data_IF_077612104210
#
_entry.id   IF_077612104210
#
_cell.length_a   1.000
_cell.length_b   1.000
_cell.length_c   1.000
_cell.angle_alpha   90.00
_cell.angle_beta   90.00
_cell.angle_gamma   90.00
#
_symmetry.space_group_name_H-M   'P 1'
#
loop_
_entity.id
_entity.type
_entity.pdbx_description
1 polymer ?
#
# COMPACT_ATOMS: atom_id res chain seq x y z
N UNK A 1 -12.83 -32.33 14.48
CA UNK A 1 -12.49 -31.04 15.05
C UNK A 1 -12.43 -29.79 13.99
N UNK A 2 -12.75 -28.89 14.23
CA UNK A 2 -12.88 -27.69 13.16
C UNK A 2 -11.33 -27.17 13.64
N UNK A 3 -10.90 -26.54 12.25
CA UNK A 3 -9.41 -25.95 12.59
C UNK A 3 -9.33 -24.62 13.09
N UNK A 4 -8.80 -24.04 14.56
CA UNK A 4 -8.71 -22.96 15.17
C UNK A 4 -7.64 -22.46 14.06
N UNK A 5 -8.24 -21.27 13.57
CA UNK A 5 -7.87 -19.97 12.97
C UNK A 5 -7.27 -18.99 14.11
N UNK A 6 -5.91 -19.06 13.99
CA UNK A 6 -5.55 -17.60 14.81
C UNK A 6 -5.08 -16.59 14.08
N UNK A 7 -5.49 -15.42 14.34
CA UNK A 7 -5.12 -13.78 13.97
C UNK A 7 -3.79 -14.03 14.20
N UNK A 8 -3.08 -13.28 13.74
CA UNK A 8 -1.67 -13.08 13.26
C UNK A 8 -1.30 -11.72 13.06
N UNK A 9 -0.87 -10.96 14.34
CA UNK A 9 -0.76 -9.25 13.59
C UNK A 9 0.73 -9.05 13.33
N UNK A 10 0.90 -8.45 12.45
CA UNK A 10 2.18 -8.42 11.88
C UNK A 10 2.94 -7.04 12.70
N UNK A 11 4.05 -7.75 12.99
CA UNK A 11 5.30 -6.82 13.66
C UNK A 11 5.53 -5.88 12.57
N UNK A 12 5.80 -4.22 12.94
CA UNK A 12 5.94 -3.60 11.72
C UNK A 12 6.90 -2.67 12.94
N UNK A 13 7.96 -1.96 12.04
CA UNK A 13 8.88 -1.36 12.26
C UNK A 13 8.45 -0.11 12.61
N UNK A 14 8.89 0.40 13.66
CA UNK A 14 8.75 1.62 14.42
C UNK A 14 9.26 2.55 13.48
N UNK A 15 10.22 2.72 13.15
CA UNK A 15 11.01 4.11 12.55
C UNK A 15 10.54 4.29 11.73
N UNK A 16 10.37 3.04 10.59
CA UNK A 16 9.45 3.24 9.33
C UNK A 16 8.25 3.61 9.46
N UNK A 17 7.51 3.63 10.98
CA UNK A 17 6.22 4.02 11.25
C UNK A 17 5.94 5.46 11.14
N UNK A 18 7.51 5.88 12.17
CA UNK A 18 7.28 7.28 12.45
C UNK A 18 8.31 8.62 11.42
N UNK A 19 8.40 7.45 10.49
CA UNK A 19 9.27 8.49 9.23
C UNK A 19 8.06 8.78 8.19
N UNK A 20 7.22 7.63 7.62
CA UNK A 20 5.95 7.68 7.01
C UNK A 20 4.82 8.68 7.88
N UNK A 21 4.49 8.37 9.20
CA UNK A 21 3.60 9.41 9.66
C UNK A 21 4.26 10.94 9.66
N UNK A 22 5.53 11.41 10.00
CA UNK A 22 5.72 12.89 9.78
C UNK A 22 6.52 13.23 8.09
N UNK A 23 6.76 12.17 7.03
CA UNK A 23 6.56 13.15 6.20
C UNK A 23 5.49 13.15 5.12
N UNK A 24 3.93 12.49 5.64
CA UNK A 24 2.87 12.07 5.19
C UNK A 24 1.54 12.85 5.70
N UNK A 25 1.96 13.56 7.24
CA UNK A 25 1.24 13.93 8.09
C UNK A 25 -0.19 12.86 8.51
N UNK A 26 0.17 11.41 8.33
CA UNK A 26 -1.08 10.76 8.63
C UNK A 26 -0.65 10.20 9.58
N UNK A 27 -2.07 9.70 10.71
CA UNK A 27 -2.16 8.91 11.68
C UNK A 27 -1.53 7.71 11.86
N UNK A 28 -0.96 7.38 12.94
CA UNK A 28 0.13 5.93 13.11
C UNK A 28 -0.79 4.63 12.34
N UNK A 29 -2.14 4.37 12.62
CA UNK A 29 -2.93 3.15 12.34
C UNK A 29 -2.21 3.37 10.57
N UNK A 30 -2.57 4.16 10.14
CA UNK A 30 -2.51 4.62 8.69
C UNK A 30 -1.13 4.26 8.19
N UNK A 31 -0.31 4.71 9.12
CA UNK A 31 1.31 4.34 8.70
C UNK A 31 1.32 2.74 8.63
N UNK A 32 1.05 2.18 9.41
CA UNK A 32 1.03 0.91 10.21
C UNK A 32 0.20 -0.01 9.12
N UNK A 33 -0.65 0.48 8.54
CA UNK A 33 -1.33 -0.26 7.39
C UNK A 33 -0.79 -0.26 6.11
N UNK A 34 0.24 0.70 5.89
CA UNK A 34 0.99 0.92 4.49
C UNK A 34 2.38 -0.19 4.60
N UNK A 35 2.76 -0.16 6.04
CA UNK A 35 3.79 -1.22 6.19
C UNK A 35 2.87 -2.72 5.92
N UNK A 36 1.55 -3.22 6.79
CA UNK A 36 1.41 -4.03 6.54
C UNK A 36 1.12 -4.45 5.26
N UNK A 37 0.74 -3.63 4.14
CA UNK A 37 0.83 -3.64 2.55
C UNK A 37 2.23 -3.86 1.69
N UNK A 38 3.49 -3.91 2.61
CA UNK A 38 4.57 -3.88 2.17
C UNK A 38 4.77 -2.35 1.62
N UNK A 39 4.54 -1.13 1.49
CA UNK A 39 4.59 -0.02 1.30
C UNK A 39 5.39 0.40 2.68
N UNK A 40 6.64 0.79 2.46
CA UNK A 40 8.00 1.14 3.17
C UNK A 40 8.20 2.54 2.76
N UNK A 41 8.22 2.61 1.85
CA UNK A 41 8.61 4.23 1.03
C UNK A 41 8.21 5.29 1.23
N UNK A 42 7.89 6.38 1.62
CA UNK A 42 7.19 7.86 1.63
C UNK A 42 6.78 8.21 0.43
N UNK A 43 7.31 7.77 -0.96
CA UNK A 43 7.19 8.39 -2.60
C UNK A 43 5.66 7.22 -2.90
N UNK A 44 6.14 5.73 -2.38
CA UNK A 44 5.12 4.81 -2.93
C UNK A 44 4.10 5.09 -2.03
N UNK A 45 3.84 5.45 -0.99
CA UNK A 45 2.88 5.73 -0.19
C UNK A 45 2.17 6.70 -0.41
N UNK A 46 2.47 7.86 -0.63
CA UNK A 46 2.15 8.86 -1.28
C UNK A 46 1.43 9.28 -2.49
N UNK A 47 2.00 8.25 -3.25
CA UNK A 47 1.30 7.89 -5.01
C UNK A 47 0.02 6.76 -4.51
N UNK A 48 0.48 6.12 -3.66
CA UNK A 48 -0.85 5.30 -3.49
C UNK A 48 -1.93 5.82 -2.50
N UNK A 49 -1.39 6.74 -1.49
CA UNK A 49 -2.74 7.78 -0.79
C UNK A 49 -3.55 9.07 -1.76
N UNK A 50 -2.23 8.93 -2.70
CA UNK A 50 -3.30 10.32 -3.42
C UNK A 50 -2.86 10.14 -4.93
N UNK A 51 -3.60 9.23 -5.66
CA UNK A 51 -2.93 8.61 -7.06
C UNK A 51 -3.37 10.14 -7.55
N UNK A 52 -2.91 10.05 -8.75
CA UNK A 52 -3.46 11.08 -10.12
C UNK A 52 -3.63 9.70 -11.43
N UNK A 53 -4.30 10.81 -12.50
CA UNK A 53 -4.77 10.01 -13.99
C UNK A 53 -3.16 9.36 -14.67
N UNK A 54 -2.27 10.54 -13.99
CA UNK A 54 -0.77 10.66 -14.77
C UNK A 54 -0.09 9.42 -14.07
N UNK A 55 -0.27 8.74 -13.27
CA UNK A 55 0.35 7.68 -12.44
C UNK A 55 -0.48 5.97 -13.31
N UNK A 56 -1.74 6.03 -13.65
CA UNK A 56 -2.32 4.96 -14.49
C UNK A 56 -0.97 4.34 -15.25
N UNK A 57 -1.40 2.92 -15.31
CA UNK A 57 -0.76 2.53 -16.71
C UNK A 57 -0.90 2.54 -18.00
N UNK A 58 -0.44 2.63 -18.66
CA UNK A 58 -1.42 2.30 -20.06
C UNK A 58 -1.68 1.19 -19.72
N UNK A 59 -3.10 1.08 -20.62
CA UNK A 59 -4.42 0.01 -20.96
C UNK A 59 -3.67 -0.94 -21.54
N UNK A 60 -3.08 -0.07 -22.90
CA UNK A 60 -2.95 -1.37 -23.70
C UNK A 60 -1.34 -2.74 -23.58
N UNK A 61 -1.00 -2.20 -22.44
CA UNK A 61 -0.29 -2.92 -21.55
C UNK A 61 -1.14 -4.08 -21.14
N UNK A 62 -2.50 -4.54 -20.59
CA UNK A 62 -3.23 -5.36 -20.71
C UNK A 62 -3.48 -6.27 -21.16
N UNK A 63 -3.53 -7.53 -21.21
CA UNK A 63 -3.79 -8.40 -22.00
C UNK A 63 -5.44 -8.24 -22.65
N UNK A 64 -4.93 -8.69 -23.94
CA UNK A 64 -6.32 -8.25 -25.12
C UNK A 64 -7.17 -7.35 -25.37
N UNK A 65 -6.26 -5.87 -24.72
CA UNK A 65 -7.09 -5.03 -24.26
C UNK A 65 -7.15 -4.61 -26.14
N UNK A 66 -5.98 -4.80 -26.83
CA UNK A 66 -5.86 -4.26 -28.29
C UNK A 66 -7.19 -5.24 -28.89
N UNK A 67 -7.81 -6.16 -28.46
CA UNK A 67 -8.80 -6.93 -29.64
C UNK A 67 -10.33 -6.43 -28.95
N UNK A 68 -10.17 -5.82 -27.69
CA UNK A 68 -11.51 -5.33 -26.83
C UNK A 68 -12.25 -3.95 -27.81
N UNK A 69 -11.39 -3.05 -28.15
CA UNK A 69 -11.56 -1.84 -28.63
C UNK A 69 -11.96 -1.73 -30.50
#
# INVERSE_FOLDING_TARGET
MLPTTRWKLSDTDTQTENVLMKELGIHPLLSRILLNRNISNTMEAKKFLFPSLKDLHNPFLMKDMKEGV
#
